data_IF_343868045795
#
_entry.id   IF_343868045795
#
_cell.length_a   1.000
_cell.length_b   1.000
_cell.length_c   1.000
_cell.angle_alpha   90.00
_cell.angle_beta   90.00
_cell.angle_gamma   90.00
#
_symmetry.space_group_name_H-M   'P 1'
#
loop_
_entity.id
_entity.type
_entity.pdbx_description
1 polymer ?
#
# COMPACT_ATOMS: atom_id res chain seq x y z
N UNK A 1 -6.63 -20.04 19.18
CA UNK A 1 -6.79 -19.20 19.44
C UNK A 1 -5.16 -18.44 18.88
N UNK A 2 -3.83 -19.03 19.19
CA UNK A 2 -3.12 -18.34 18.63
C UNK A 2 -2.41 -18.82 17.09
N UNK A 3 -2.82 -19.62 16.63
CA UNK A 3 -3.15 -19.72 15.14
C UNK A 3 -3.61 -18.98 14.53
N UNK A 4 -4.69 -18.45 14.64
CA UNK A 4 -6.01 -16.86 13.75
C UNK A 4 -5.15 -16.24 14.34
N UNK A 5 -4.77 -15.91 15.48
CA UNK A 5 -3.78 -14.70 15.30
C UNK A 5 -2.76 -14.55 14.56
N UNK A 6 -1.80 -15.59 14.83
CA UNK A 6 -0.42 -15.44 13.87
C UNK A 6 -0.73 -15.72 12.20
N UNK A 7 -1.89 -16.28 11.41
CA UNK A 7 -2.26 -16.18 10.17
C UNK A 7 -2.57 -14.86 10.02
N UNK A 8 -3.60 -13.84 11.26
CA UNK A 8 -4.27 -12.83 10.57
C UNK A 8 -3.05 -11.74 10.96
N UNK A 9 -2.12 -11.94 11.68
CA UNK A 9 -0.66 -11.27 11.87
C UNK A 9 0.21 -11.03 10.44
N UNK A 10 0.44 -11.98 10.17
CA UNK A 10 0.88 -12.74 8.40
C UNK A 10 0.42 -12.28 7.23
N UNK A 11 -1.42 -11.93 7.26
CA UNK A 11 -2.11 -11.82 6.69
C UNK A 11 -2.10 -9.80 6.59
N UNK A 12 -1.58 -9.23 7.77
CA UNK A 12 -1.34 -7.76 8.40
C UNK A 12 -0.38 -7.29 7.59
N UNK A 13 0.68 -8.21 7.20
CA UNK A 13 1.98 -7.95 6.87
C UNK A 13 1.95 -7.92 5.36
N UNK A 14 1.23 -8.94 4.70
CA UNK A 14 1.31 -8.94 3.25
C UNK A 14 0.31 -7.68 3.00
N UNK A 15 -1.00 -7.39 3.44
CA UNK A 15 -1.69 -6.41 3.25
C UNK A 15 -0.95 -5.07 3.25
N UNK A 16 0.33 -4.91 4.57
CA UNK A 16 0.93 -3.78 4.43
C UNK A 16 2.38 -3.41 3.51
N UNK A 17 2.83 -4.25 2.82
CA UNK A 17 3.49 -4.96 1.75
C UNK A 17 2.83 -4.39 0.24
N UNK A 18 1.54 -4.77 0.13
CA UNK A 18 1.03 -4.43 -0.35
C UNK A 18 0.69 -2.97 -0.99
N UNK A 19 0.16 -2.35 0.12
CA UNK A 19 -0.24 -0.95 0.46
C UNK A 19 1.31 -0.23 -0.12
N UNK A 20 2.49 -0.83 0.49
CA UNK A 20 3.67 0.04 0.18
C UNK A 20 4.29 0.08 -1.45
N UNK A 21 3.98 -1.05 -2.02
CA UNK A 21 3.69 -1.33 -3.30
C UNK A 21 2.97 -0.54 -4.46
N UNK A 22 1.57 -0.20 -3.98
CA UNK A 22 0.88 0.94 -4.51
C UNK A 22 1.18 1.60 -4.30
N UNK A 23 1.56 2.79 -3.12
CA UNK A 23 2.37 3.58 -2.95
C UNK A 23 3.05 4.00 -3.68
N UNK A 24 4.43 3.08 -3.99
CA UNK A 24 5.10 3.59 -4.85
C UNK A 24 5.04 3.81 -6.58
N UNK A 25 3.84 2.86 -6.80
CA UNK A 25 3.53 2.72 -8.11
C UNK A 25 2.72 4.76 -8.27
N UNK A 26 1.94 4.87 -7.34
CA UNK A 26 1.51 6.00 -7.21
C UNK A 26 2.20 7.28 -7.29
N UNK A 27 3.71 7.53 -6.34
CA UNK A 27 4.93 8.29 -6.24
C UNK A 27 5.34 8.26 -7.71
N UNK A 28 6.10 6.98 -8.47
CA UNK A 28 6.59 7.20 -9.48
C UNK A 28 5.70 7.84 -10.63
N UNK A 29 4.45 7.48 -10.89
CA UNK A 29 3.40 8.43 -11.73
C UNK A 29 3.98 9.92 -11.67
N UNK A 30 3.80 10.32 -9.91
CA UNK A 30 3.74 11.49 -8.98
C UNK A 30 5.00 12.31 -9.28
N UNK A 31 6.27 11.47 -10.03
CA UNK A 31 7.54 12.18 -10.29
C UNK A 31 7.57 12.40 -11.65
N UNK A 32 6.97 11.72 -12.67
CA UNK A 32 6.70 12.76 -13.69
C UNK A 32 5.85 13.69 -14.02
N UNK A 33 4.97 13.46 -13.89
CA UNK A 33 3.83 14.53 -13.50
C UNK A 33 4.34 16.10 -13.11
N UNK A 34 5.36 15.70 -12.21
CA UNK A 34 6.39 16.96 -11.76
C UNK A 34 7.40 17.39 -12.53
N UNK A 35 8.10 16.24 -13.38
CA UNK A 35 8.91 16.39 -14.13
C UNK A 35 8.30 17.46 -15.37
N UNK A 36 6.82 17.14 -15.82
CA UNK A 36 6.43 17.99 -16.45
C UNK A 36 5.46 19.29 -16.38
N UNK A 37 5.08 19.29 -15.06
CA UNK A 37 4.87 20.67 -14.51
C UNK A 37 6.10 21.48 -14.28
N UNK A 38 7.66 21.25 -14.15
CA UNK A 38 8.81 21.75 -14.32
C UNK A 38 8.64 22.62 -16.23
N UNK A 39 8.51 21.50 -16.65
CA UNK A 39 8.57 21.72 -18.59
C UNK A 39 7.74 23.15 -18.86
N UNK A 40 6.29 22.37 -18.10
CA UNK A 40 5.28 23.44 -17.94
C UNK A 40 5.85 24.82 -17.69
N UNK A 41 6.36 25.17 -16.71
CA UNK A 41 6.81 26.12 -15.97
C UNK A 41 7.65 27.17 -16.95
N UNK A 42 8.94 26.52 -17.84
CA UNK A 42 9.50 26.91 -18.59
C UNK A 42 8.61 27.73 -19.76
N UNK A 43 7.99 26.77 -20.44
CA UNK A 43 7.42 27.56 -21.17
C UNK A 43 6.46 28.67 -21.71
N UNK A 44 5.55 28.82 -20.01
CA UNK A 44 5.35 29.44 -19.46
C UNK A 44 6.07 30.81 -19.20
N UNK A 45 7.18 30.78 -18.64
CA UNK A 45 8.14 31.57 -18.47
C UNK A 45 8.76 32.42 -20.02
N UNK A 46 8.86 31.75 -21.14
CA UNK A 46 9.59 31.77 -22.46
C UNK A 46 7.96 32.58 -23.01
N UNK A 47 6.92 31.94 -22.90
CA UNK A 47 6.11 33.07 -23.53
C UNK A 47 5.72 33.80 -23.03
N UNK A 48 6.04 34.12 -21.62
CA UNK A 48 5.83 35.78 -20.55
C UNK A 48 6.67 36.63 -21.20
N UNK A 49 7.61 36.20 -22.22
CA UNK A 49 8.65 37.02 -22.24
C UNK A 49 8.21 38.12 -23.73
N UNK A 50 8.30 39.44 -23.55
CA UNK A 50 7.85 40.51 -24.49
C UNK A 50 8.28 40.34 -25.83
N UNK A 51 9.47 39.63 -25.94
CA UNK A 51 10.41 39.60 -27.16
C UNK A 51 9.56 38.82 -28.04
N UNK A 52 9.05 37.74 -27.28
CA UNK A 52 8.28 36.52 -27.81
C UNK A 52 7.19 36.94 -29.42
N UNK A 53 6.71 36.11 -30.28
CA UNK A 53 5.70 36.53 -31.09
C UNK A 53 4.76 36.13 -31.02
N UNK A 54 3.20 36.14 -31.25
CA UNK A 54 2.79 35.78 -30.97
C UNK A 54 2.48 34.71 -31.98
N UNK A 55 2.79 34.43 -33.00
CA UNK A 55 3.19 32.71 -33.85
C UNK A 55 4.08 31.88 -32.85
N UNK A 56 5.01 32.85 -31.86
CA UNK A 56 6.00 31.45 -31.38
C UNK A 56 4.81 31.23 -29.80
N UNK A 57 4.05 32.21 -29.43
CA UNK A 57 3.60 32.01 -28.43
C UNK A 57 2.52 30.92 -28.69
N UNK A 58 1.96 30.80 -29.90
CA UNK A 58 1.05 29.75 -30.40
C UNK A 58 1.60 28.20 -30.58
N UNK A 59 3.20 28.17 -30.78
CA UNK A 59 3.92 26.72 -31.02
C UNK A 59 3.86 26.28 -29.56
N UNK A 60 4.57 27.38 -28.20
CA UNK A 60 4.61 27.02 -27.52
C UNK A 60 3.65 25.98 -26.53
N UNK A 61 2.53 27.66 -26.52
CA UNK A 61 1.06 26.63 -26.19
C UNK A 61 0.65 25.13 -26.93
N UNK A 62 1.02 24.59 -27.86
CA UNK A 62 0.58 23.17 -28.39
C UNK A 62 1.80 22.48 -27.76
N UNK A 63 3.00 22.59 -27.27
CA UNK A 63 2.95 21.72 -26.52
C UNK A 63 3.17 22.07 -24.78
N UNK A 64 2.74 22.96 -24.44
CA UNK A 64 1.80 23.12 -23.08
C UNK A 64 0.53 22.48 -23.24
N UNK A 65 -0.14 22.32 -24.07
CA UNK A 65 -1.30 21.66 -23.86
C UNK A 65 -1.12 19.95 -24.09
N UNK A 66 -0.23 19.78 -24.94
CA UNK A 66 0.20 18.61 -25.05
C UNK A 66 0.64 17.74 -23.55
N UNK A 67 1.52 18.54 -22.72
CA UNK A 67 2.12 18.03 -21.53
C UNK A 67 0.42 17.75 -20.68
N UNK A 68 -0.27 18.97 -20.76
CA UNK A 68 -1.69 18.96 -19.72
C UNK A 68 -2.15 17.49 -20.40
N UNK A 69 -2.67 17.13 -21.21
CA UNK A 69 -3.08 15.51 -21.89
C UNK A 69 -2.79 14.94 -21.48
N UNK A 70 -0.98 14.76 -21.38
CA UNK A 70 0.13 13.79 -20.91
C UNK A 70 -0.06 13.98 -19.45
N UNK A 71 -0.56 15.21 -18.79
CA UNK A 71 -0.73 14.69 -17.11
C UNK A 71 -1.89 13.76 -16.85
N UNK A 72 -3.31 14.21 -17.42
CA UNK A 72 -4.29 13.98 -17.76
C UNK A 72 -4.36 12.10 -17.90
N UNK A 73 -3.79 11.72 -18.79
CA UNK A 73 -3.54 10.42 -19.46
C UNK A 73 -2.56 9.58 -18.40
N UNK A 74 -1.62 10.15 -17.53
CA UNK A 74 -1.02 8.90 -16.21
C UNK A 74 -2.27 9.49 -15.09
N UNK A 75 -3.05 10.04 -15.03
CA UNK A 75 -3.70 10.04 -14.03
C UNK A 75 -4.86 9.01 -14.27
N UNK A 76 -5.12 9.10 -15.78
CA UNK A 76 -6.51 7.89 -15.65
C UNK A 76 -6.00 6.82 -16.10
N UNK A 77 -4.39 6.62 -16.22
CA UNK A 77 -3.89 5.40 -16.68
C UNK A 77 -3.08 4.77 -15.34
N UNK A 78 -3.02 5.29 -14.28
CA UNK A 78 -2.66 4.87 -13.22
C UNK A 78 -3.31 3.90 -12.37
N UNK A 79 -3.10 2.73 -12.31
CA UNK A 79 -3.76 1.85 -11.76
C UNK A 79 -3.09 0.70 -11.13
N UNK A 80 -3.74 0.22 -9.93
CA UNK A 80 -3.47 -1.01 -9.30
C UNK A 80 -4.45 -1.73 -8.91
N UNK A 81 -3.86 -3.18 -9.31
CA UNK A 81 -5.33 -4.43 -9.42
C UNK A 81 -6.14 -3.75 -10.34
N UNK A 82 -6.14 -2.88 -11.48
CA UNK A 82 -7.47 -2.79 -12.05
C UNK A 82 -8.34 -1.35 -11.54
N UNK A 83 -7.62 -0.75 -10.94
CA UNK A 83 -8.54 -0.11 -9.82
C UNK A 83 -7.75 1.40 -10.11
N UNK A 84 -8.18 2.63 -10.37
CA UNK A 84 -7.06 3.72 -10.93
C UNK A 84 -6.99 4.59 -9.90
N UNK A 85 -5.80 4.71 -9.41
CA UNK A 85 -5.39 5.53 -7.88
C UNK A 85 -5.10 6.89 -8.23
N UNK A 86 -5.00 7.21 -9.27
CA UNK A 86 -4.69 8.87 -9.23
C UNK A 86 -5.89 9.72 -9.32
N UNK A 87 -7.24 8.87 -10.26
CA UNK A 87 -8.09 9.82 -10.69
C UNK A 87 -9.53 9.52 -10.14
N UNK A 88 -9.74 9.38 -8.98
CA UNK A 88 -10.80 9.08 -7.75
C UNK A 88 -11.76 10.16 -8.19
N UNK A 89 -12.92 9.88 -8.45
CA UNK A 89 -13.96 10.82 -8.48
C UNK A 89 -14.31 12.04 -7.32
N UNK A 90 -14.09 11.12 -6.31
CA UNK A 90 -14.51 11.49 -4.78
C UNK A 90 -13.32 11.29 -3.78
N UNK A 91 -13.58 12.62 -2.56
CA UNK A 91 -12.29 12.53 -1.70
C UNK A 91 -12.75 11.11 -1.11
N UNK A 92 -14.13 10.79 -0.51
CA UNK A 92 -14.11 9.42 0.12
C UNK A 92 -13.69 8.10 -0.78
N UNK A 93 -13.13 7.87 -2.10
CA UNK A 93 -12.92 7.05 -2.77
C UNK A 93 -11.49 7.00 -2.72
N UNK A 94 -11.21 8.11 -2.77
CA UNK A 94 -9.24 8.43 -2.88
C UNK A 94 -8.70 7.73 -1.36
N UNK A 95 -9.54 7.90 -0.78
CA UNK A 95 -8.67 7.38 0.51
C UNK A 95 -8.94 5.93 0.71
N UNK A 96 -8.03 5.11 0.90
CA UNK A 96 -7.79 3.45 0.60
C UNK A 96 -7.34 3.34 2.08
N UNK A 97 -7.65 1.93 2.85
CA UNK A 97 -7.54 2.15 4.19
C UNK A 97 -7.17 0.46 4.21
N UNK A 98 -5.89 0.03 4.80
CA UNK A 98 -5.29 -1.80 4.61
C UNK A 98 -5.06 -2.15 6.11
N UNK A 99 -5.79 -2.98 6.19
CA UNK A 99 -6.22 -3.83 7.59
C UNK A 99 -4.47 -4.86 7.53
N UNK A 100 -4.11 -3.96 8.63
CA UNK A 100 -2.62 -3.87 8.99
C UNK A 100 -2.46 -4.94 10.29
N UNK A 101 -3.56 -4.97 10.87
CA UNK A 101 -3.66 -5.96 12.25
C UNK A 101 -4.47 -7.42 11.94
N UNK A 102 -3.89 -8.46 13.06
CA UNK A 102 -5.29 -9.38 13.10
C UNK A 102 -6.95 -9.20 13.53
N UNK A 103 -7.27 -8.00 14.35
CA UNK A 103 -8.51 -7.60 14.79
C UNK A 103 -9.25 -6.76 13.89
N UNK A 104 -10.48 -6.39 13.73
CA UNK A 104 -11.01 -5.27 12.99
C UNK A 104 -10.98 -3.77 13.38
N UNK A 105 -10.85 -3.09 12.32
CA UNK A 105 -10.73 -1.46 12.89
C UNK A 105 -9.48 -1.25 12.86
N UNK A 106 -7.94 -2.52 12.88
CA UNK A 106 -6.87 -1.43 12.72
C UNK A 106 -6.43 -1.42 11.56
N UNK A 107 -6.50 -0.43 10.87
CA UNK A 107 -6.26 0.04 9.85
C UNK A 107 -5.83 1.23 9.80
N UNK A 108 -4.88 1.34 8.38
CA UNK A 108 -3.91 2.88 8.40
C UNK A 108 -4.98 2.93 7.23
N UNK A 109 -5.03 4.38 6.76
CA UNK A 109 -5.76 5.04 6.02
C UNK A 109 -4.80 5.80 5.44
N UNK A 110 -4.75 5.48 3.75
CA UNK A 110 -3.84 6.58 3.01
C UNK A 110 -4.44 7.26 1.92
N UNK A 111 -4.63 8.38 1.94
CA UNK A 111 -5.41 9.05 0.77
C UNK A 111 -4.02 9.71 -0.39
N UNK A 112 -4.27 9.14 -1.36
CA UNK A 112 -4.03 8.92 -2.49
C UNK A 112 -4.27 10.39 -3.69
N UNK A 113 -5.25 11.42 -3.16
CA UNK A 113 -5.73 12.47 -3.71
C UNK A 113 -6.31 11.96 -4.72
N UNK A 114 -6.79 13.29 -5.75
CA UNK A 114 -7.23 13.01 -7.00
C UNK A 114 -6.51 14.20 -8.38
N UNK A 115 -5.78 13.60 -8.96
CA UNK A 115 -5.48 14.61 -9.71
C UNK A 115 -6.22 14.85 -10.98
N UNK A 116 -7.58 14.70 -11.01
CA UNK A 116 -8.49 14.97 -11.59
C UNK A 116 -9.40 16.01 -11.76
N UNK A 117 -10.13 16.33 -12.95
CA UNK A 117 -10.43 17.79 -13.11
C UNK A 117 -11.88 17.97 -12.47
N UNK A 118 -12.28 16.84 -12.15
CA UNK A 118 -14.13 16.57 -11.94
C UNK A 118 -13.96 16.63 -9.91
N UNK A 119 -13.49 16.68 -9.26
CA UNK A 119 -13.73 16.48 -7.41
C UNK A 119 -13.49 18.11 -7.17
N UNK A 120 -14.44 18.54 -7.20
CA UNK A 120 -15.01 19.83 -6.79
C UNK A 120 -14.51 20.37 -4.88
N UNK A 121 -13.62 19.45 -4.27
CA UNK A 121 -13.51 19.42 -2.62
C UNK A 121 -11.81 19.25 -2.92
N UNK A 122 -11.67 20.47 -2.06
CA UNK A 122 -10.09 20.74 -1.17
C UNK A 122 -9.07 20.76 -2.23
N UNK A 123 -8.12 20.29 -1.67
CA UNK A 123 -6.57 20.31 -2.52
C UNK A 123 -6.68 19.49 -4.26
N UNK A 124 -7.56 18.53 -4.56
CA UNK A 124 -7.93 18.15 -5.37
C UNK A 124 -8.90 19.16 -6.60
N UNK A 125 -9.56 20.37 -5.87
CA UNK A 125 -9.77 21.49 -7.26
C UNK A 125 -8.72 22.30 -7.07
N UNK A 126 -7.85 22.55 -6.36
CA UNK A 126 -6.44 23.49 -6.63
C UNK A 126 -5.53 22.50 -8.18
N UNK A 127 -5.18 21.37 -8.54
CA UNK A 127 -5.02 20.80 -9.33
C UNK A 127 -5.91 20.83 -10.37
N UNK A 128 -6.91 20.37 -10.56
CA UNK A 128 -8.41 20.17 -11.33
C UNK A 128 -8.69 22.13 -11.70
N UNK A 129 -8.27 22.61 -10.93
CA UNK A 129 -8.28 24.52 -11.12
C UNK A 129 -7.39 24.75 -12.23
N UNK A 130 -6.03 23.68 -11.66
CA UNK A 130 -5.05 24.26 -12.82
C UNK A 130 -5.13 23.88 -14.21
N UNK A 131 -5.45 22.54 -14.38
CA UNK A 131 -6.07 21.68 -15.42
C UNK A 131 -7.39 22.61 -16.47
N UNK A 132 -8.23 22.36 -15.89
CA UNK A 132 -9.30 23.30 -16.40
C UNK A 132 -9.49 24.65 -16.71
N UNK A 133 -9.10 24.84 -15.26
CA UNK A 133 -9.56 26.69 -15.43
C UNK A 133 -8.60 27.60 -16.73
N UNK A 134 -10.16 28.42 -16.74
CA UNK A 134 -9.55 29.39 -17.94
C UNK A 134 -8.54 30.26 -17.71
N UNK A 135 -7.75 29.97 -16.84
CA UNK A 135 -6.44 30.45 -16.35
C UNK A 135 -5.54 29.85 -16.29
N UNK A 136 -5.68 28.65 -16.42
CA UNK A 136 -4.28 27.75 -16.28
C UNK A 136 -4.44 27.05 -17.70
N UNK A 137 -4.94 26.70 -18.56
CA UNK A 137 -5.23 25.83 -19.80
C UNK A 137 -4.74 26.70 -21.18
N UNK A 138 -3.93 27.93 -20.98
CA UNK A 138 -3.74 28.47 -22.58
C UNK A 138 -2.45 29.44 -22.00
N UNK A 139 -1.12 29.36 -22.32
CA UNK A 139 -0.09 30.17 -22.52
C UNK A 139 0.14 31.27 -23.62
N UNK A 140 -0.93 31.06 -24.44
CA UNK A 140 -1.23 31.84 -26.01
C UNK A 140 -1.90 33.23 -25.46
N UNK A 141 -1.06 33.98 -25.65
CA UNK A 141 -1.79 35.64 -25.16
C UNK A 141 -1.68 36.27 -26.91
N UNK A 142 -2.72 37.00 -27.14
CA UNK A 142 -2.61 37.67 -28.28
C UNK A 142 -1.55 39.05 -28.77
N UNK A 143 -1.47 39.72 -27.01
CA UNK A 143 -0.68 40.78 -27.25
C UNK A 143 0.72 40.61 -26.26
N UNK A 144 1.61 40.94 -26.01
CA UNK A 144 2.72 41.23 -25.09
C UNK A 144 2.13 41.62 -24.14
N UNK A 145 1.34 42.57 -24.17
CA UNK A 145 1.06 42.77 -22.21
C UNK A 145 -0.06 42.04 -21.42
N UNK A 146 -0.58 41.09 -22.29
CA UNK A 146 -1.51 40.40 -21.85
C UNK A 146 -0.86 38.48 -21.63
N UNK A 147 0.32 38.62 -22.35
CA UNK A 147 1.46 37.58 -22.48
C UNK A 147 2.08 37.64 -21.47
N UNK A 148 2.37 38.90 -20.45
CA UNK A 148 3.09 39.13 -19.73
C UNK A 148 1.76 38.51 -18.09
N UNK A 149 0.70 39.54 -18.03
CA UNK A 149 -0.07 39.17 -16.87
C UNK A 149 -0.91 37.81 -16.88
N UNK A 150 -1.02 36.84 -18.32
CA UNK A 150 -1.46 35.63 -18.28
C UNK A 150 -0.32 34.89 -18.09
N UNK A 151 1.38 34.69 -18.58
CA UNK A 151 1.99 34.31 -17.51
C UNK A 151 2.25 34.25 -16.17
N UNK A 152 2.39 35.12 -15.44
CA UNK A 152 2.04 35.51 -14.22
C UNK A 152 1.25 34.23 -13.60
N UNK A 153 0.05 34.32 -13.88
CA UNK A 153 -1.37 34.02 -13.81
C UNK A 153 -1.24 32.36 -13.76
N UNK A 154 -0.55 32.09 -14.87
CA UNK A 154 0.41 30.75 -15.15
C UNK A 154 0.94 29.74 -14.11
N UNK A 155 2.46 30.91 -14.05
CA UNK A 155 3.61 30.87 -13.31
C UNK A 155 2.77 30.38 -11.77
N UNK A 156 1.75 31.04 -11.04
CA UNK A 156 1.52 30.94 -9.96
C UNK A 156 0.47 29.80 -9.53
N UNK A 157 -0.10 29.31 -10.68
CA UNK A 157 -0.92 27.97 -10.69
C UNK A 157 -0.01 26.99 -10.65
N UNK A 158 1.42 27.19 -11.74
CA UNK A 158 1.91 25.80 -11.32
C UNK A 158 2.37 25.72 -10.60
N UNK A 159 3.38 26.79 -9.49
CA UNK A 159 3.70 27.06 -8.62
C UNK A 159 2.95 25.87 -6.98
N UNK A 160 1.85 26.31 -7.66
CA UNK A 160 0.77 26.18 -6.42
C UNK A 160 0.11 24.33 -6.58
N UNK A 161 0.50 23.86 -8.11
CA UNK A 161 0.32 22.41 -7.87
C UNK A 161 1.54 22.01 -8.17
N UNK A 162 2.70 22.30 -7.76
CA UNK A 162 3.67 21.98 -7.91
C UNK A 162 4.05 21.35 -6.39
N UNK A 163 3.45 22.39 -5.34
CA UNK A 163 3.59 22.71 -3.60
C UNK A 163 2.59 21.35 -3.45
N UNK A 164 1.45 21.48 -4.07
CA UNK A 164 0.29 20.01 -3.79
C UNK A 164 0.97 18.97 -4.05
N UNK A 165 1.43 18.80 -4.62
CA UNK A 165 2.30 17.17 -5.75
C UNK A 165 3.59 16.88 -4.56
N UNK A 166 4.06 18.12 -4.13
CA UNK A 166 5.03 17.99 -3.30
C UNK A 166 4.52 17.47 -1.82
N UNK A 167 3.56 18.23 -1.42
CA UNK A 167 2.83 17.69 -0.50
C UNK A 167 1.93 16.55 -0.16
N UNK A 168 1.80 15.99 -1.34
CA UNK A 168 1.42 14.47 -1.60
C UNK A 168 1.99 13.84 -1.44
N UNK A 169 3.24 14.14 -2.41
CA UNK A 169 4.72 12.73 -2.02
C UNK A 169 5.10 12.66 -0.37
N UNK A 170 5.08 13.92 0.09
CA UNK A 170 5.65 13.81 1.54
C UNK A 170 4.30 12.98 2.48
N UNK A 171 2.98 13.22 1.82
CA UNK A 171 2.19 12.32 2.61
C UNK A 171 2.27 10.72 2.32
N UNK A 172 2.88 10.69 1.16
CA UNK A 172 3.38 9.04 0.64
C UNK A 172 4.42 8.29 0.83
N UNK A 173 5.23 9.40 1.46
CA UNK A 173 6.93 9.28 2.40
C UNK A 173 6.38 8.77 3.86
N UNK A 174 5.87 9.73 4.36
CA UNK A 174 5.10 9.39 5.70
C UNK A 174 4.39 8.54 5.64
N UNK A 175 3.41 8.09 4.53
CA UNK A 175 2.27 6.83 4.83
C UNK A 175 3.41 5.48 4.88
N UNK A 176 4.32 5.23 4.12
CA UNK A 176 5.27 4.34 3.69
C UNK A 176 6.21 4.10 4.88
N UNK A 177 6.57 4.86 5.94
CA UNK A 177 7.12 5.06 7.02
C UNK A 177 6.48 4.66 7.72
N UNK A 178 5.12 4.79 7.71
CA UNK A 178 4.26 4.31 9.19
C UNK A 178 3.94 2.79 8.51
N UNK A 179 3.73 2.18 7.60
CA UNK A 179 3.40 0.69 6.98
C UNK A 179 4.75 0.40 7.49
N UNK A 180 6.09 0.67 7.54
CA UNK A 180 6.99 -0.42 7.25
C UNK A 180 7.53 -0.60 8.93
N UNK A 181 7.06 0.64 9.76
CA UNK A 181 7.05 0.38 11.32
C UNK A 181 5.95 -0.89 11.97
N UNK A 182 5.17 -0.19 10.76
CA UNK A 182 3.79 -1.55 11.39
C UNK A 182 4.18 -3.04 11.12
N UNK A 183 4.74 -2.95 9.60
CA UNK A 183 5.57 -4.71 9.24
C UNK A 183 6.40 -5.17 10.33
N UNK A 184 7.64 -3.86 10.46
CA UNK A 184 8.17 -4.23 11.66
C UNK A 184 8.11 -5.10 13.24
N UNK A 185 6.98 -4.00 13.40
CA UNK A 185 5.88 -4.50 14.86
C UNK A 185 5.40 -5.68 14.68
N UNK A 186 4.65 -5.97 13.77
CA UNK A 186 4.08 -6.97 13.17
C UNK A 186 4.42 -8.15 13.48
N UNK A 187 5.60 -8.62 12.66
CA UNK A 187 6.97 -9.44 12.63
C UNK A 187 7.08 -9.61 13.95
N UNK A 188 7.88 -8.89 14.90
CA UNK A 188 7.78 -8.91 16.12
C UNK A 188 7.17 -9.88 16.81
N UNK A 189 6.10 -9.10 16.77
CA UNK A 189 4.75 -10.01 17.70
C UNK A 189 4.36 -11.03 16.98
N UNK A 190 4.75 -11.65 15.85
CA UNK A 190 4.26 -13.09 15.16
C UNK A 190 5.24 -14.20 15.38
N UNK A 191 6.66 -13.46 15.70
CA UNK A 191 7.80 -14.04 16.24
C UNK A 191 7.92 -14.79 17.66
N UNK A 192 7.11 -14.13 18.50
CA UNK A 192 6.93 -14.22 19.51
C UNK A 192 5.76 -15.12 20.03
N UNK A 193 4.89 -14.48 19.07
CA UNK A 193 3.39 -15.46 19.31
C UNK A 193 3.43 -17.10 18.67
N UNK A 194 4.77 -17.02 17.44
CA UNK A 194 5.11 -18.74 17.29
C UNK A 194 5.88 -19.13 18.31
N UNK A 195 6.71 -18.23 18.87
CA UNK A 195 7.45 -18.65 20.05
C UNK A 195 6.86 -19.40 21.41
N UNK A 196 5.42 -18.00 21.65
CA UNK A 196 4.90 -19.23 22.82
C UNK A 196 4.18 -20.05 22.13
N UNK A 197 3.33 -20.42 20.71
CA UNK A 197 2.70 -21.50 20.62
C UNK A 197 3.58 -22.57 20.83
N UNK A 198 4.88 -22.63 20.18
CA UNK A 198 6.18 -23.96 20.02
C UNK A 198 5.77 -24.56 21.60
N UNK A 199 6.08 -23.40 22.36
CA UNK A 199 6.21 -23.62 23.77
C UNK A 199 4.54 -24.33 24.38
N UNK A 200 3.79 -24.38 24.08
CA UNK A 200 2.24 -25.07 24.76
C UNK A 200 2.30 -26.18 23.66
N UNK A 201 2.47 -26.07 22.62
CA UNK A 201 1.77 -27.20 21.21
C UNK A 201 2.87 -28.26 20.96
N UNK A 202 4.26 -28.08 20.76
CA UNK A 202 5.59 -28.89 20.95
C UNK A 202 5.54 -29.37 21.86
N UNK A 203 5.53 -31.13 21.63
CA UNK A 203 6.07 -32.48 22.73
C UNK A 203 7.61 -32.29 22.45
N UNK A 204 8.53 -32.46 23.65
CA UNK A 204 9.82 -33.00 23.71
C UNK A 204 9.46 -34.48 23.32
N UNK A 205 9.82 -34.75 22.34
CA UNK A 205 9.73 -35.75 21.29
C UNK A 205 10.73 -37.11 22.16
N UNK A 206 11.40 -36.67 22.86
CA UNK A 206 12.49 -37.64 23.26
C UNK A 206 11.81 -38.16 24.85
N UNK A 207 11.29 -37.51 25.47
CA UNK A 207 10.36 -37.62 26.54
C UNK A 207 9.26 -38.57 26.04
N UNK A 208 8.37 -37.87 25.41
CA UNK A 208 7.40 -38.56 24.52
C UNK A 208 7.57 -40.25 23.96
N UNK A 209 8.63 -40.11 23.16
CA UNK A 209 8.94 -41.84 22.81
C UNK A 209 9.43 -42.37 23.79
N UNK A 210 10.39 -42.22 24.64
CA UNK A 210 10.38 -42.63 26.39
C UNK A 210 9.29 -43.29 27.13
N UNK A 211 8.41 -42.67 26.87
CA UNK A 211 7.23 -42.99 27.88
C UNK A 211 6.12 -43.44 27.06
N UNK A 212 5.84 -43.37 25.65
CA UNK A 212 5.79 -44.39 24.74
C UNK A 212 6.28 -45.86 24.79
N UNK A 213 7.33 -46.36 24.77
CA UNK A 213 8.79 -47.46 24.44
C UNK A 213 8.03 -48.49 26.12
N UNK A 214 7.87 -47.07 27.28
CA UNK A 214 7.80 -47.69 28.61
C UNK A 214 6.41 -48.33 28.47
N UNK A 215 5.50 -47.85 28.22
CA UNK A 215 4.07 -48.08 28.22
C UNK A 215 3.71 -49.49 27.69
N UNK A 216 4.47 -49.60 26.24
CA UNK A 216 4.66 -50.92 25.68
C UNK A 216 4.95 -51.96 25.88
N UNK A 217 6.26 -51.62 26.80
CA UNK A 217 7.13 -52.83 27.63
C UNK A 217 5.81 -53.44 28.61
N UNK A 218 5.85 -52.21 29.55
CA UNK A 218 4.57 -52.63 30.67
C UNK A 218 3.55 -53.30 30.18
N UNK A 219 2.86 -53.29 28.85
CA UNK A 219 1.60 -53.70 27.92
C UNK A 219 1.96 -55.10 27.99
N UNK A 220 3.21 -55.15 27.28
CA UNK A 220 3.90 -56.47 26.82
C UNK A 220 3.87 -57.59 27.95
N UNK A 221 4.46 -56.94 28.84
CA UNK A 221 5.19 -57.40 30.57
C UNK A 221 3.12 -57.67 31.21
N UNK A 222 2.52 -56.78 30.91
CA UNK A 222 1.05 -57.26 31.81
C UNK A 222 0.41 -58.48 31.28
N UNK A 223 0.58 -58.59 29.81
CA UNK A 223 0.31 -59.81 29.02
C UNK A 223 0.81 -60.78 29.18
N UNK A 224 2.21 -61.01 29.05
CA UNK A 224 2.71 -62.12 29.58
C UNK A 224 2.59 -62.83 31.04
N UNK A 225 2.07 -61.69 32.34
CA UNK A 225 1.90 -62.18 33.60
C UNK A 225 0.71 -62.38 33.25
N UNK A 226 -0.55 -62.19 32.77
CA UNK A 226 -1.73 -62.39 32.81
C UNK A 226 -1.87 -63.87 31.86
N UNK A 227 -1.15 -63.97 31.05
CA UNK A 227 -1.00 -65.31 30.04
C UNK A 227 -0.55 -66.46 31.12
N UNK A 228 0.54 -65.87 31.81
CA UNK A 228 1.43 -67.47 32.86
C UNK A 228 0.39 -66.94 33.83
N UNK A 229 -0.87 -66.07 34.65
CA UNK A 229 -1.77 -66.51 35.61
C UNK A 229 -2.51 -67.36 35.09
N UNK A 230 -3.17 -67.46 34.19
CA UNK A 230 -4.36 -68.31 33.48
C UNK A 230 -3.54 -70.01 33.34
N UNK A 231 -2.38 -70.06 32.99
CA UNK A 231 -1.73 -71.45 32.97
C UNK A 231 -1.78 -71.79 34.19
N UNK A 232 -1.04 -71.06 35.73
CA UNK A 232 -1.10 -71.89 36.83
C UNK A 232 -2.72 -72.00 37.36
N UNK A 233 -3.78 -71.48 36.86
CA UNK A 233 -4.82 -72.23 37.24
C UNK A 233 -5.42 -73.50 36.43
N UNK A 234 -4.69 -73.11 35.37
CA UNK A 234 -5.32 -74.22 34.56
C UNK A 234 -4.50 -75.85 35.06
N UNK A 235 -3.05 -75.88 35.29
CA UNK A 235 -2.15 -76.64 36.35
C UNK A 235 -2.61 -77.19 37.53
N UNK A 236 -3.26 -76.11 38.46
CA UNK A 236 -4.27 -76.29 39.48
C UNK A 236 -5.24 -77.01 39.32
N UNK A 237 -6.07 -76.74 38.04
CA UNK A 237 -7.57 -77.46 37.53
C UNK A 237 -7.06 -79.15 36.86
N UNK A 238 -5.70 -79.18 36.80
CA UNK A 238 -5.56 -80.46 36.50
C UNK A 238 -4.92 -81.24 37.29
N UNK A 239 -4.22 -80.57 38.31
CA UNK A 239 -4.29 -81.54 39.79
C UNK A 239 -4.88 -82.18 40.90
N UNK A 240 -6.18 -80.76 40.13
CA UNK A 240 -7.63 -81.92 41.39
C UNK A 240 -8.14 -83.04 40.57
N UNK A 241 -8.12 -83.45 39.21
CA UNK A 241 -8.40 -84.55 38.70
C UNK A 241 -7.49 -85.68 38.45
#
# INVERSE_FOLDING_TARGET
>A
MLFRSIRGLETGVRNANDAISMINVADGALVEVGNMLQRMRELALQASNGTTTESDRTYLNTEYTNLITEIERIADNTQWNGVNILNQASSASSTFKYQVGANGGQTIAVNFGAIDQTSGNGAASAFAKFITGASGASIAATTSASAVTTGSRVLDNIDTALTLLNTQRATFGAAVNQLSYAVDNLSNVKVNAEAARSRIEDTDYAAETSELARTQIIHQAGMAMLAQANQVTATVLALLK
#
